data_IF_273416234331
#
_entry.id   IF_273416234331
#
_cell.length_a   1.000
_cell.length_b   1.000
_cell.length_c   1.000
_cell.angle_alpha   90.00
_cell.angle_beta   90.00
_cell.angle_gamma   90.00
#
_symmetry.space_group_name_H-M   'P 1'
#
loop_
_entity.id
_entity.type
_entity.pdbx_description
1 polymer ?
#
# COMPACT_ATOMS: atom_id res chain seq x y z
N UNK A 1 2.07 4.24 -14.44
CA UNK A 1 2.79 3.19 -15.34
C UNK A 1 1.56 3.02 -15.99
N UNK A 2 0.60 2.89 -17.44
CA UNK A 2 -0.43 2.77 -18.27
C UNK A 2 -0.06 1.09 -18.24
N UNK A 3 -1.05 0.63 -17.53
CA UNK A 3 -1.12 -0.89 -17.95
C UNK A 3 -1.63 -1.19 -19.15
N UNK A 4 -0.88 -1.79 -19.86
CA UNK A 4 -0.98 -1.88 -21.70
C UNK A 4 -2.08 -3.02 -21.60
N UNK A 5 -2.98 -2.02 -22.90
CA UNK A 5 -4.25 -2.84 -22.98
C UNK A 5 -4.21 -4.00 -23.87
N UNK A 6 -4.22 -5.18 -23.59
CA UNK A 6 -4.34 -6.10 -24.42
C UNK A 6 -5.35 -6.83 -25.32
N UNK A 7 -5.26 -5.65 -26.79
CA UNK A 7 -5.90 -6.41 -27.52
C UNK A 7 -6.13 -7.92 -27.65
N UNK A 8 -7.30 -8.31 -28.13
CA UNK A 8 -7.82 -9.54 -28.41
C UNK A 8 -8.09 -9.76 -29.78
N UNK A 9 -8.65 -10.98 -30.32
CA UNK A 9 -9.29 -10.88 -31.43
C UNK A 9 -10.44 -11.80 -31.48
N UNK A 10 -11.64 -11.44 -31.39
CA UNK A 10 -13.17 -12.41 -31.27
C UNK A 10 -13.97 -12.73 -32.19
N UNK A 11 -14.10 -14.06 -32.22
CA UNK A 11 -14.79 -14.44 -33.98
C UNK A 11 -16.19 -14.08 -33.46
N UNK A 12 -16.91 -13.31 -34.56
CA UNK A 12 -18.39 -13.28 -34.41
C UNK A 12 -19.37 -14.10 -34.32
N UNK A 13 -18.97 -15.33 -35.17
CA UNK A 13 -19.31 -16.76 -35.60
C UNK A 13 -19.33 -17.51 -34.56
N UNK A 14 -18.18 -17.96 -33.98
CA UNK A 14 -18.31 -19.16 -32.72
C UNK A 14 -17.54 -18.41 -31.39
N UNK A 15 -17.42 -17.57 -31.40
CA UNK A 15 -16.78 -16.36 -30.62
C UNK A 15 -15.24 -16.97 -30.00
N UNK A 16 -14.72 -17.66 -30.77
CA UNK A 16 -12.81 -17.95 -30.44
C UNK A 16 -12.37 -16.61 -30.57
N UNK A 17 -11.10 -16.82 -29.24
CA UNK A 17 -10.74 -15.71 -29.04
C UNK A 17 -9.22 -15.92 -29.75
N UNK A 18 -8.31 -15.13 -30.25
CA UNK A 18 -7.20 -15.02 -30.53
C UNK A 18 -6.41 -13.94 -29.97
N UNK A 19 -5.09 -13.92 -29.72
CA UNK A 19 -4.25 -12.73 -29.15
C UNK A 19 -3.56 -11.67 -31.30
N UNK A 20 -3.72 -12.78 -31.93
CA UNK A 20 -3.45 -12.08 -33.07
C UNK A 20 -4.70 -12.27 -34.26
N UNK A 21 -4.84 -11.49 -35.27
CA UNK A 21 -5.45 -11.54 -36.32
C UNK A 21 -4.85 -12.70 -37.14
N UNK A 22 -6.04 -13.70 -37.62
CA UNK A 22 -5.52 -15.05 -38.45
C UNK A 22 -6.11 -14.79 -39.95
N UNK A 23 -7.10 -14.28 -39.77
CA UNK A 23 -8.04 -14.02 -41.26
C UNK A 23 -9.06 -15.00 -41.70
N UNK A 24 -8.72 -15.99 -40.73
CA UNK A 24 -9.82 -17.06 -40.86
C UNK A 24 -9.85 -17.48 -39.44
N UNK A 25 -10.72 -18.03 -38.62
CA UNK A 25 -11.33 -18.50 -37.92
C UNK A 25 -10.76 -20.14 -37.57
N UNK A 26 -9.72 -20.66 -37.17
CA UNK A 26 -9.22 -21.49 -36.51
C UNK A 26 -10.39 -22.84 -35.97
N UNK A 27 -11.33 -22.51 -35.54
CA UNK A 27 -12.38 -23.29 -35.17
C UNK A 27 -13.73 -23.48 -35.55
N UNK A 28 -14.30 -22.29 -36.34
CA UNK A 28 -15.36 -22.56 -37.16
C UNK A 28 -15.13 -22.80 -38.60
N UNK A 29 -13.50 -22.01 -39.14
CA UNK A 29 -12.94 -21.77 -40.50
C UNK A 29 -13.56 -21.05 -41.42
N UNK A 30 -14.40 -19.55 -40.58
CA UNK A 30 -14.75 -18.96 -40.97
C UNK A 30 -14.15 -17.36 -41.37
N UNK A 31 -14.27 -17.36 -42.80
CA UNK A 31 -13.25 -15.88 -42.98
C UNK A 31 -13.51 -14.84 -42.58
N UNK A 32 -12.70 -13.81 -42.50
CA UNK A 32 -12.84 -12.22 -41.84
C UNK A 32 -13.87 -12.43 -40.67
N UNK A 33 -14.18 -13.26 -40.09
CA UNK A 33 -15.18 -13.25 -38.66
C UNK A 33 -14.34 -12.38 -37.56
N UNK A 34 -12.97 -12.98 -37.30
CA UNK A 34 -12.26 -12.58 -36.21
C UNK A 34 -12.23 -10.82 -35.95
N UNK A 35 -13.03 -10.19 -35.14
CA UNK A 35 -13.03 -8.91 -35.42
C UNK A 35 -12.09 -8.44 -33.92
N UNK A 36 -11.81 -7.46 -33.88
CA UNK A 36 -10.75 -6.86 -32.61
C UNK A 36 -11.56 -6.07 -31.68
N UNK A 37 -11.43 -6.64 -30.06
CA UNK A 37 -11.76 -6.19 -29.08
C UNK A 37 -11.10 -5.46 -28.01
N UNK A 38 -11.26 -4.98 -27.30
CA UNK A 38 -10.34 -4.56 -26.50
C UNK A 38 -11.28 -5.34 -24.84
N UNK A 39 -10.01 -6.51 -24.41
CA UNK A 39 -10.11 -7.24 -23.45
C UNK A 39 -10.40 -6.33 -22.26
N UNK A 40 -11.74 -6.17 -21.49
CA UNK A 40 -11.68 -6.21 -20.16
C UNK A 40 -10.94 -6.68 -19.28
N UNK A 41 -10.14 -5.79 -18.94
CA UNK A 41 -9.24 -6.67 -17.50
C UNK A 41 -9.93 -7.49 -16.67
N UNK A 42 -10.38 -8.48 -16.35
CA UNK A 42 -10.67 -9.89 -16.00
C UNK A 42 -10.96 -9.12 -14.26
N UNK A 43 -12.10 -9.11 -13.70
CA UNK A 43 -12.14 -8.67 -12.37
C UNK A 43 -10.77 -9.24 -11.54
N UNK A 44 -10.50 -8.67 -10.68
CA UNK A 44 -9.04 -9.98 -10.20
C UNK A 44 -10.02 -10.81 -9.08
N UNK A 45 -10.37 -11.45 -9.05
CA UNK A 45 -10.99 -13.46 -8.22
C UNK A 45 -9.72 -13.22 -7.40
N UNK A 46 -10.60 -12.39 -5.81
CA UNK A 46 -9.92 -12.27 -4.74
C UNK A 46 -9.69 -13.38 -4.38
N UNK A 47 -8.80 -14.14 -4.93
CA UNK A 47 -7.78 -15.30 -4.53
C UNK A 47 -6.47 -14.66 -3.23
N UNK A 48 -7.05 -15.58 -2.21
CA UNK A 48 -5.86 -15.45 -1.28
C UNK A 48 -5.65 -14.37 -1.04
N UNK A 49 -6.43 -14.09 0.76
CA UNK A 49 -5.84 -13.18 1.69
C UNK A 49 -4.99 -13.54 2.33
N UNK A 50 -3.68 -13.41 1.96
CA UNK A 50 -2.44 -13.97 2.18
C UNK A 50 -2.63 -13.67 4.61
N UNK A 51 -2.71 -14.64 5.09
CA UNK A 51 -2.54 -15.13 6.75
C UNK A 51 -1.47 -13.87 6.98
N UNK A 52 -1.79 -13.02 8.24
CA UNK A 52 -1.16 -12.08 8.70
C UNK A 52 -1.10 -10.29 8.06
N UNK A 53 -1.77 -10.10 6.93
CA UNK A 53 -1.69 -8.82 5.91
C UNK A 53 -2.32 -7.75 7.16
N UNK A 54 -1.45 -6.52 7.81
CA UNK A 54 -2.01 -5.11 7.78
C UNK A 54 -3.39 -4.97 6.98
N UNK A 55 -4.41 -4.66 7.50
CA UNK A 55 -5.73 -3.81 6.51
C UNK A 55 -5.26 -2.95 6.25
N UNK A 56 -5.12 -2.73 4.78
CA UNK A 56 -4.82 -0.73 4.41
C UNK A 56 -6.09 -0.57 5.04
N UNK A 57 -6.25 0.78 5.22
CA UNK A 57 -7.74 1.19 5.17
C UNK A 57 -7.79 2.04 3.79
N UNK A 58 -9.05 1.15 3.45
CA UNK A 58 -9.87 1.61 1.87
C UNK A 58 -9.82 3.26 2.34
N UNK A 59 -9.03 3.30 1.29
CA UNK A 59 -8.83 4.95 1.06
C UNK A 59 -10.01 5.56 -0.09
N UNK A 60 -11.03 6.07 -0.17
CA UNK A 60 -11.91 6.47 -0.91
C UNK A 60 -11.67 7.72 -1.86
N UNK A 61 -11.07 8.48 -2.73
CA UNK A 61 -11.29 9.47 -3.29
C UNK A 61 -11.91 10.51 -2.54
N UNK A 62 -12.08 11.92 -1.96
CA UNK A 62 -13.33 13.01 -1.42
C UNK A 62 -12.76 13.81 -2.02
N UNK A 63 -14.02 15.00 -1.98
CA UNK A 63 -13.53 16.24 -2.25
C UNK A 63 -12.81 17.12 -1.54
N UNK A 64 -12.13 18.14 -1.52
CA UNK A 64 -11.63 18.96 -1.00
C UNK A 64 -12.09 19.66 0.02
N UNK A 65 -13.31 20.17 0.05
CA UNK A 65 -14.16 20.71 0.67
C UNK A 65 -15.23 19.52 1.61
N UNK A 66 -14.63 18.46 1.49
CA UNK A 66 -15.41 17.09 2.08
C UNK A 66 -14.11 16.39 3.28
N UNK A 67 -12.85 17.22 3.46
CA UNK A 67 -11.62 16.83 4.04
C UNK A 67 -12.10 17.29 5.23
N UNK A 68 -12.58 16.16 6.28
CA UNK A 68 -12.63 16.65 7.60
C UNK A 68 -11.30 16.59 8.95
N UNK A 69 -11.05 17.71 9.29
CA UNK A 69 -9.63 17.54 9.74
C UNK A 69 -9.61 16.54 10.79
N UNK A 70 -8.31 15.53 11.19
CA UNK A 70 -7.77 14.77 11.31
C UNK A 70 -6.92 15.16 12.89
N UNK A 71 -7.65 15.46 13.88
CA UNK A 71 -7.14 15.65 15.22
C UNK A 71 -6.81 13.94 15.35
N UNK A 72 -6.08 13.50 15.12
CA UNK A 72 -5.24 12.53 15.39
C UNK A 72 -4.86 12.45 16.78
N UNK A 73 -4.86 11.45 18.00
CA UNK A 73 -4.49 11.58 18.95
C UNK A 73 -3.07 10.91 19.04
N UNK A 74 -2.31 12.15 19.18
CA UNK A 74 -1.11 11.81 19.86
C UNK A 74 -1.06 11.10 21.33
N UNK A 75 0.27 10.68 21.28
CA UNK A 75 0.77 10.03 22.48
C UNK A 75 2.28 11.11 22.72
N UNK A 76 2.11 11.60 23.85
CA UNK A 76 3.38 12.34 24.22
C UNK A 76 3.98 11.02 24.63
N UNK A 77 5.53 11.84 24.34
CA UNK A 77 6.92 10.72 24.64
C UNK A 77 7.07 10.84 26.41
N UNK A 78 6.38 12.01 26.66
CA UNK A 78 7.15 12.81 27.91
C UNK A 78 8.64 13.36 28.02
N UNK A 79 8.94 13.47 26.81
CA UNK A 79 10.53 14.44 26.17
C UNK A 79 9.93 15.56 25.59
N UNK A 80 9.41 16.43 26.15
CA UNK A 80 9.40 18.03 25.55
C UNK A 80 9.70 18.30 24.01
N UNK A 81 10.89 18.20 24.14
CA UNK A 81 11.72 18.42 22.68
C UNK A 81 11.31 17.66 21.87
N UNK A 82 11.35 16.45 21.97
CA UNK A 82 11.02 15.26 20.99
C UNK A 82 9.34 15.60 20.55
N UNK A 83 8.73 15.30 21.38
CA UNK A 83 7.63 15.72 21.19
C UNK A 83 7.26 17.11 20.35
N UNK A 84 8.31 18.26 20.20
CA UNK A 84 7.84 19.41 19.57
C UNK A 84 8.38 18.98 18.31
N UNK A 85 9.32 18.22 18.49
CA UNK A 85 9.70 17.39 16.93
C UNK A 85 8.62 17.44 15.91
N UNK A 86 8.00 16.14 16.69
CA UNK A 86 7.23 15.72 16.21
C UNK A 86 5.62 16.06 15.95
N UNK A 87 5.05 17.08 16.16
CA UNK A 87 4.03 18.39 16.28
C UNK A 87 3.43 17.59 17.73
N UNK A 88 3.46 17.93 18.71
CA UNK A 88 2.87 17.14 19.83
C UNK A 88 3.19 15.97 20.34
N UNK A 89 4.01 14.61 19.80
CA UNK A 89 3.88 13.72 20.57
C UNK A 89 3.59 12.61 19.26
N UNK A 90 3.86 11.43 19.46
CA UNK A 90 3.62 10.19 17.86
C UNK A 90 1.87 9.91 18.27
N UNK A 91 2.29 10.00 16.54
CA UNK A 91 0.63 9.77 16.33
C UNK A 91 0.93 8.09 15.89
N UNK A 92 -0.25 7.59 16.58
CA UNK A 92 -0.25 6.22 16.24
C UNK A 92 -0.59 5.70 14.78
N UNK A 93 0.10 4.41 14.76
CA UNK A 93 0.20 3.76 13.10
C UNK A 93 1.14 4.36 11.99
N UNK A 94 1.81 5.38 12.90
CA UNK A 94 2.77 6.28 11.96
C UNK A 94 4.29 5.57 11.83
N UNK A 95 4.76 5.61 10.35
CA UNK A 95 6.25 5.26 10.61
C UNK A 95 7.26 6.55 10.79
N UNK A 96 8.29 6.67 11.66
CA UNK A 96 9.42 7.76 12.14
C UNK A 96 10.27 7.73 11.86
N UNK A 97 11.25 7.74 11.21
CA UNK A 97 12.86 8.10 10.98
C UNK A 97 13.40 8.82 11.93
N UNK A 98 14.51 7.84 11.62
CA UNK A 98 15.90 8.86 12.68
C UNK A 98 16.74 8.93 12.11
N UNK A 99 17.33 10.08 11.42
CA UNK A 99 18.60 9.79 11.04
C UNK A 99 19.84 10.62 11.68
N UNK A 100 20.97 10.43 11.52
CA UNK A 100 22.30 11.38 12.20
C UNK A 100 23.59 10.25 11.71
N UNK A 101 24.46 11.29 12.43
CA UNK A 101 25.77 10.03 12.65
C UNK A 101 25.67 9.08 13.18
N UNK A 102 26.50 8.08 13.10
CA UNK A 102 27.38 7.52 14.19
C UNK A 102 27.47 7.78 15.26
N UNK A 103 27.39 7.32 16.35
CA UNK A 103 27.64 7.50 17.89
C UNK A 103 26.98 9.21 18.30
N UNK A 104 25.66 9.70 17.51
CA UNK A 104 25.57 10.87 18.23
C UNK A 104 23.78 10.39 19.16
N UNK A 105 24.08 9.48 19.63
CA UNK A 105 22.99 8.93 20.61
C UNK A 105 21.49 8.78 20.07
N UNK A 106 21.17 8.34 18.90
CA UNK A 106 19.94 7.65 18.22
C UNK A 106 19.83 6.46 19.11
N UNK A 107 20.14 5.25 19.34
CA UNK A 107 19.77 4.58 20.34
C UNK A 107 19.31 4.78 21.63
N UNK A 108 20.28 5.70 22.33
CA UNK A 108 20.08 6.43 23.64
C UNK A 108 18.27 6.89 23.50
N UNK A 109 18.29 7.98 22.58
CA UNK A 109 17.29 8.97 22.93
C UNK A 109 16.04 7.87 22.79
N UNK A 110 16.13 6.92 22.10
CA UNK A 110 14.93 5.96 21.07
C UNK A 110 14.64 4.65 22.60
N UNK A 111 16.09 4.88 23.36
CA UNK A 111 15.70 3.77 24.57
C UNK A 111 15.08 4.70 25.77
N UNK A 112 15.49 6.01 25.74
CA UNK A 112 14.92 7.06 26.00
C UNK A 112 13.01 7.22 26.31
N UNK A 113 13.16 7.45 24.91
CA UNK A 113 11.78 7.20 24.59
C UNK A 113 10.60 6.00 25.04
N UNK A 114 11.47 5.17 24.72
CA UNK A 114 10.64 3.80 24.95
C UNK A 114 10.41 3.64 26.49
N UNK A 115 11.48 4.13 27.69
CA UNK A 115 11.64 4.10 28.93
C UNK A 115 10.04 4.94 29.34
N UNK A 116 10.14 5.83 28.73
CA UNK A 116 9.06 7.09 28.97
C UNK A 116 7.90 6.50 28.93
N UNK A 117 7.70 6.02 27.48
CA UNK A 117 6.38 5.33 27.18
C UNK A 117 5.61 4.19 28.04
N UNK A 118 6.90 3.22 28.45
CA UNK A 118 6.61 2.23 28.86
C UNK A 118 6.17 2.54 30.51
N UNK A 119 6.91 3.85 31.11
CA UNK A 119 6.80 4.39 32.45
C UNK A 119 5.10 4.98 32.26
N UNK A 120 4.61 5.23 31.14
CA UNK A 120 2.94 5.63 31.03
C UNK A 120 2.12 4.61 30.99
N UNK A 121 2.69 3.52 30.94
CA UNK A 121 2.00 1.84 30.52
C UNK A 121 1.48 1.56 29.33
N UNK A 122 2.27 2.29 28.29
CA UNK A 122 2.21 1.52 26.72
C UNK A 122 3.30 0.54 26.69
N UNK A 123 3.19 -0.30 25.84
CA UNK A 123 3.58 -1.48 25.51
C UNK A 123 4.48 -1.31 24.55
N UNK A 124 5.89 -1.29 24.70
CA UNK A 124 7.12 -1.09 24.08
C UNK A 124 7.82 -2.51 23.64
N UNK A 125 8.12 -2.86 22.31
CA UNK A 125 8.85 -3.42 21.75
C UNK A 125 10.19 -2.64 20.72
N UNK A 126 11.48 -2.99 21.50
CA UNK A 126 12.63 -2.56 21.42
C UNK A 126 13.20 -3.65 20.46
N UNK A 127 13.34 -3.47 19.08
CA UNK A 127 14.62 -4.65 18.46
C UNK A 127 15.65 -3.50 17.54
N UNK A 128 16.49 -4.28 17.98
CA UNK A 128 17.79 -3.99 17.31
C UNK A 128 18.77 -4.84 16.67
N UNK A 129 19.36 -4.91 15.49
CA UNK A 129 20.40 -6.00 15.38
C UNK A 129 21.86 -5.81 15.36
N UNK A 130 22.21 -4.45 16.39
CA UNK A 130 23.85 -3.51 15.96
C UNK A 130 24.02 -4.95 17.51
N UNK A 131 24.92 -5.85 17.73
CA UNK A 131 25.53 -6.13 18.70
C UNK A 131 26.35 -5.22 19.47
N UNK A 132 25.76 -4.64 20.66
CA UNK A 132 26.45 -3.33 21.59
C UNK A 132 27.82 -4.08 22.17
#
# INVERSE_FOLDING_TARGET
MAKATTTVYVCQSCGHQSRKWLGKCPDCGEWNSLVEERARPAAATKGMAARGGFRLREVKPVRYGEIESQTDARVSSGITEFDRVLGGGVVPGSLILIGGDPGIGKSTLLLHVADKLSGQGARVLYVSGEES
#
